data_IF_261190555118
#
_entry.id   IF_261190555118
#
_cell.length_a   1.000
_cell.length_b   1.000
_cell.length_c   1.000
_cell.angle_alpha   90.00
_cell.angle_beta   90.00
_cell.angle_gamma   90.00
#
_symmetry.space_group_name_H-M   'P 1'
#
loop_
_entity.id
_entity.type
_entity.pdbx_description
1 polymer ?
#
# COMPACT_ATOMS: atom_id res chain seq x y z
N UNK A 1 7.96 -2.13 -3.38
CA UNK A 1 7.16 -2.68 -2.42
C UNK A 1 5.67 -2.03 -2.25
N UNK A 2 5.13 -2.77 -2.49
CA UNK A 2 3.68 -2.38 -2.13
C UNK A 2 3.46 -1.79 -0.98
N UNK A 3 2.83 -0.47 -0.59
CA UNK A 3 2.43 -0.44 1.24
C UNK A 3 0.79 0.00 0.66
N UNK A 4 0.00 -1.02 1.76
CA UNK A 4 -1.50 -1.32 1.94
C UNK A 4 -2.24 -1.27 3.56
N UNK A 5 -3.29 -0.73 3.34
CA UNK A 5 -3.46 -1.08 4.77
C UNK A 5 -5.26 -0.37 4.59
N UNK A 6 -5.55 -0.05 5.96
CA UNK A 6 -7.48 0.55 6.04
C UNK A 6 -7.32 1.88 5.25
N UNK A 7 -8.24 2.00 4.90
CA UNK A 7 -8.70 3.60 4.46
C UNK A 7 -9.04 4.17 5.78
N UNK A 8 -9.27 3.90 6.99
CA UNK A 8 -9.35 4.52 7.95
C UNK A 8 -7.76 4.33 8.87
N UNK A 9 -6.80 4.60 8.56
CA UNK A 9 -5.48 4.21 9.09
C UNK A 9 -5.18 5.58 9.85
N UNK A 10 -4.63 4.96 11.40
CA UNK A 10 -4.62 5.64 12.16
C UNK A 10 -3.12 6.32 12.05
N UNK A 11 -2.65 6.90 13.19
CA UNK A 11 -1.69 7.88 13.09
C UNK A 11 -0.19 6.32 13.92
N UNK A 12 -1.00 5.84 14.24
CA UNK A 12 0.40 4.10 14.22
C UNK A 12 0.85 4.09 12.40
N UNK A 13 -0.09 4.10 11.31
CA UNK A 13 0.33 4.11 10.31
C UNK A 13 1.45 5.22 10.22
N UNK A 14 1.16 6.47 10.29
CA UNK A 14 1.74 7.53 10.62
C UNK A 14 3.40 6.90 11.30
N UNK A 15 3.49 6.90 12.57
CA UNK A 15 4.51 6.67 12.98
C UNK A 15 5.65 5.54 12.67
N UNK A 16 4.88 4.06 11.95
CA UNK A 16 5.38 3.19 11.58
C UNK A 16 5.90 3.52 10.12
N UNK A 17 5.65 4.36 8.94
CA UNK A 17 6.26 4.67 7.80
C UNK A 17 6.94 5.75 8.09
N UNK A 18 7.32 7.00 9.31
CA UNK A 18 8.31 7.74 9.50
C UNK A 18 9.56 6.48 9.53
N UNK A 19 9.16 5.58 10.58
CA UNK A 19 10.40 4.72 11.05
C UNK A 19 11.11 3.85 9.80
N UNK A 20 10.36 3.54 9.19
CA UNK A 20 10.52 2.35 8.34
C UNK A 20 11.14 3.02 6.72
N UNK A 21 10.49 4.02 6.14
CA UNK A 21 10.94 5.05 5.02
C UNK A 21 12.42 5.39 4.82
N UNK A 22 13.05 6.12 6.19
CA UNK A 22 14.10 6.26 6.12
C UNK A 22 15.42 5.44 5.17
N UNK A 23 15.09 3.65 5.98
CA UNK A 23 15.65 2.97 5.43
C UNK A 23 15.57 2.43 3.95
N UNK A 24 14.08 2.29 3.57
CA UNK A 24 14.19 2.32 2.37
C UNK A 24 14.10 3.25 1.51
N UNK A 25 14.38 4.66 1.62
CA UNK A 25 15.14 5.42 1.19
C UNK A 25 16.35 5.08 0.46
N UNK A 26 17.00 4.40 1.55
CA UNK A 26 18.51 4.06 1.73
C UNK A 26 19.06 3.15 0.67
N UNK A 27 18.17 1.84 0.59
CA UNK A 27 17.95 0.75 -0.80
C UNK A 27 17.04 1.31 -2.07
N UNK A 28 17.06 2.61 -2.19
CA UNK A 28 16.29 3.50 -3.30
C UNK A 28 15.03 2.49 -3.37
N UNK A 29 14.11 1.91 -2.42
CA UNK A 29 12.77 0.94 -2.68
C UNK A 29 11.67 2.09 -2.96
N UNK A 30 11.41 1.58 -4.48
CA UNK A 30 9.75 2.47 -5.08
C UNK A 30 8.76 1.59 -3.92
N UNK A 31 8.03 2.73 -3.82
CA UNK A 31 6.74 2.62 -3.07
C UNK A 31 5.64 2.51 -4.11
N UNK A 32 4.41 1.57 -4.27
CA UNK A 32 3.36 1.08 -4.92
C UNK A 32 2.45 1.19 -4.35
N UNK A 33 1.39 1.52 -4.37
CA UNK A 33 0.26 1.67 -3.64
C UNK A 33 -1.50 1.79 -4.56
N UNK A 34 -2.45 2.26 -4.10
CA UNK A 34 -3.36 2.55 -5.08
C UNK A 34 -4.52 3.66 -4.57
N UNK A 35 -3.62 4.63 -3.95
CA UNK A 35 -4.27 6.11 -4.13
C UNK A 35 -5.65 6.19 -3.27
N UNK A 36 -5.88 4.66 -2.50
CA UNK A 36 -6.94 5.00 -1.48
C UNK A 36 -6.85 6.50 -0.38
N UNK A 37 -7.98 6.24 0.44
CA UNK A 37 -7.99 7.24 1.50
C UNK A 37 -6.85 6.40 2.77
N UNK A 38 -6.94 6.68 3.79
CA UNK A 38 -5.73 6.30 4.72
C UNK A 38 -4.33 5.86 4.49
N UNK A 39 -4.07 4.61 4.71
CA UNK A 39 -2.96 3.90 4.77
C UNK A 39 -2.20 3.96 2.88
N UNK A 40 -2.58 4.00 2.30
CA UNK A 40 -2.28 4.30 0.90
C UNK A 40 -1.89 5.97 0.25
N UNK A 41 -2.67 6.79 0.82
CA UNK A 41 -2.51 8.32 0.63
C UNK A 41 -1.24 8.71 1.41
N UNK A 42 -0.98 8.11 2.89
CA UNK A 42 0.02 8.26 3.68
C UNK A 42 1.27 7.75 3.20
N UNK A 43 1.42 6.77 2.64
CA UNK A 43 2.28 5.89 1.90
C UNK A 43 2.89 6.75 0.62
N UNK A 44 1.88 7.39 -0.23
CA UNK A 44 2.37 7.94 -1.04
C UNK A 44 3.05 9.76 -0.51
N UNK A 45 2.15 9.88 0.44
CA UNK A 45 2.57 11.18 0.97
C UNK A 45 4.44 11.11 1.41
N UNK A 46 4.22 10.19 2.77
CA UNK A 46 5.65 9.81 2.92
C UNK A 46 6.87 9.51 1.81
N UNK A 47 6.56 8.91 0.65
CA UNK A 47 6.99 8.32 -0.10
C UNK A 47 7.40 9.85 -0.65
N UNK A 48 6.93 10.72 -1.46
CA UNK A 48 7.05 12.14 -1.53
C UNK A 48 7.96 13.06 -0.85
N UNK A 49 7.56 13.25 -0.05
CA UNK A 49 8.26 13.92 1.20
C UNK A 49 9.37 14.02 1.53
N UNK A 50 10.13 12.70 0.83
CA UNK A 50 11.40 12.15 1.20
C UNK A 50 12.06 12.05 -0.29
N UNK A 51 11.60 12.22 -1.24
CA UNK A 51 12.03 12.24 -2.66
C UNK A 51 12.38 10.47 -3.10
N UNK A 52 11.42 9.92 -2.56
CA UNK A 52 11.15 8.64 -2.71
C UNK A 52 10.53 8.24 -3.92
N UNK A 53 11.01 6.86 -4.98
CA UNK A 53 9.97 6.75 -5.92
C UNK A 53 8.44 6.38 -5.70
N UNK A 54 7.63 6.69 -6.58
CA UNK A 54 6.23 5.94 -5.65
C UNK A 54 5.58 6.33 -7.15
N UNK A 55 4.53 5.22 -7.15
CA UNK A 55 3.96 4.41 -7.79
C UNK A 55 2.44 4.52 -7.68
N UNK A 56 1.34 5.09 -7.90
CA UNK A 56 0.40 5.19 -7.79
C UNK A 56 -0.71 3.86 -9.10
N UNK A 57 -1.47 3.07 -8.49
CA UNK A 57 -2.02 2.46 -9.48
C UNK A 57 -3.72 2.79 -9.66
N UNK A 58 -4.44 3.03 -10.51
CA UNK A 58 -5.67 3.50 -9.97
C UNK A 58 -6.75 2.72 -10.45
N UNK A 59 -7.93 2.57 -9.94
CA UNK A 59 -9.00 1.55 -10.72
C UNK A 59 -9.66 2.27 -11.17
N UNK A 60 -9.23 2.95 -12.11
CA UNK A 60 -10.44 3.81 -13.13
C UNK A 60 -9.49 4.34 -13.78
N UNK A 61 -9.82 5.00 -15.35
CA UNK A 61 -9.41 6.30 -16.72
C UNK A 61 -9.03 7.41 -15.93
N UNK A 62 -7.56 7.62 -16.88
CA UNK A 62 -6.98 9.01 -16.07
C UNK A 62 -7.46 10.48 -15.91
N UNK A 63 -9.16 10.49 -16.70
CA UNK A 63 -9.44 11.48 -16.83
C UNK A 63 -10.71 11.97 -15.15
N UNK A 64 -10.33 10.80 -14.57
CA UNK A 64 -11.72 10.85 -13.08
C UNK A 64 -10.45 10.93 -12.10
N UNK A 65 -10.96 11.56 -11.33
CA UNK A 65 -10.52 11.72 -9.26
C UNK A 65 -11.19 10.97 -8.69
N UNK A 66 -10.78 10.24 -8.05
CA UNK A 66 -11.11 9.06 -6.78
C UNK A 66 -10.06 8.89 -6.04
N UNK A 67 -10.53 8.79 -4.44
CA UNK A 67 -11.37 9.57 -3.50
C UNK A 67 -10.83 11.37 -4.07
N UNK A 68 -12.13 11.88 -3.89
CA UNK A 68 -11.50 13.17 -4.04
C UNK A 68 -10.59 13.97 -2.80
N UNK A 69 -10.52 13.71 -1.76
CA UNK A 69 -9.76 13.56 -1.17
C UNK A 69 -7.55 13.74 -1.03
N UNK A 70 -7.59 12.70 -2.16
CA UNK A 70 -6.09 12.11 -2.54
C UNK A 70 -5.84 13.02 -3.81
N UNK A 71 -6.47 13.87 -4.08
CA UNK A 71 -6.48 14.76 -5.64
C UNK A 71 -4.86 15.62 -5.69
N UNK A 72 -4.77 16.06 -4.48
CA UNK A 72 -3.72 17.00 -4.05
C UNK A 72 -2.12 15.83 -4.10
N UNK A 73 -2.19 14.34 -3.57
CA UNK A 73 -1.12 13.71 -3.77
C UNK A 73 -0.95 13.21 -5.41
N UNK A 74 -2.13 12.73 -6.17
CA UNK A 74 -2.32 12.75 -7.28
C UNK A 74 -1.62 13.71 -8.29
N UNK A 75 -2.23 14.81 -7.87
CA UNK A 75 -1.61 15.57 -8.57
C UNK A 75 0.36 15.99 -8.61
N UNK A 76 1.01 15.76 -7.42
CA UNK A 76 2.03 15.94 -7.35
C UNK A 76 2.32 14.43 -7.75
N UNK A 77 2.05 13.05 -7.70
CA UNK A 77 2.48 12.22 -8.30
C UNK A 77 2.69 11.75 -9.28
N UNK A 78 1.39 13.01 -10.54
CA UNK A 78 1.48 13.12 -12.02
C UNK A 78 3.42 13.94 -12.47
N UNK A 79 3.64 14.50 -11.42
CA UNK A 79 4.76 15.30 -11.91
C UNK A 79 6.03 14.39 -11.16
N UNK A 80 6.02 14.29 -10.10
CA UNK A 80 7.26 13.91 -8.89
C UNK A 80 7.36 12.20 -9.16
N UNK A 81 6.32 11.72 -9.66
CA UNK A 81 5.80 9.99 -9.53
C UNK A 81 5.88 9.55 -10.84
N UNK A 82 5.17 8.20 -10.67
CA UNK A 82 4.05 7.41 -11.51
C UNK A 82 2.84 7.40 -11.47
N UNK A 83 1.66 7.72 -11.78
CA UNK A 83 0.49 7.22 -12.33
C UNK A 83 -0.05 6.38 -13.24
N UNK A 84 -0.47 5.37 -12.86
CA UNK A 84 -0.87 4.05 -13.82
C UNK A 84 -2.06 3.51 -14.03
N UNK A 85 -2.97 2.83 -14.73
CA UNK A 85 -4.03 2.47 -14.75
C UNK A 85 -4.11 1.26 -16.17
N UNK A 86 -4.77 0.88 -15.67
CA UNK A 86 -5.54 -0.79 -17.23
C UNK A 86 -6.76 -0.45 -17.67
N UNK A 87 -6.96 1.14 -17.18
CA UNK A 87 -8.14 1.01 -17.30
C UNK A 87 -8.59 2.45 -18.49
N UNK A 88 -9.31 2.57 -19.51
CA UNK A 88 -9.39 3.83 -20.64
C UNK A 88 -9.51 4.99 -20.21
N UNK A 89 -8.90 6.26 -20.50
CA UNK A 89 -9.23 7.09 -20.18
C UNK A 89 -10.36 7.42 -19.41
N UNK A 90 -11.44 7.45 -19.84
CA UNK A 90 -12.86 8.06 -20.13
C UNK A 90 -13.56 7.14 -18.96
N UNK A 91 -13.07 5.67 -18.33
CA UNK A 91 -13.67 4.75 -17.94
C UNK A 91 -14.11 5.18 -16.56
N UNK A 92 -15.29 5.46 -15.88
CA UNK A 92 -15.24 6.22 -14.63
C UNK A 92 -14.91 5.13 -13.61
N UNK A 93 -14.98 5.63 -11.90
CA UNK A 93 -14.94 4.37 -10.94
C UNK A 93 -16.12 3.44 -10.82
N UNK A 94 -15.59 2.24 -11.12
CA UNK A 94 -16.74 0.97 -10.22
C UNK A 94 -16.21 0.34 -8.96
N UNK A 95 -16.95 -0.13 -7.85
CA UNK A 95 -16.72 -0.98 -6.93
C UNK A 95 -15.53 -1.78 -7.25
N UNK A 96 -16.05 -2.83 -8.84
CA UNK A 96 -15.57 -3.87 -8.80
C UNK A 96 -14.20 -3.54 -8.97
N UNK A 97 -13.45 -3.00 -9.81
CA UNK A 97 -12.55 -2.42 -10.56
C UNK A 97 -11.36 -2.29 -9.28
N UNK A 98 -11.76 -1.80 -8.07
CA UNK A 98 -10.76 -2.14 -6.71
C UNK A 98 -10.46 -3.07 -6.84
N UNK A 99 -10.80 -3.86 -6.31
CA UNK A 99 -10.66 -5.35 -6.07
C UNK A 99 -9.60 -5.77 -7.14
N UNK A 100 -9.77 -5.89 -8.98
CA UNK A 100 -9.73 -6.07 -9.85
C UNK A 100 -7.98 -5.71 -9.71
N UNK A 101 -7.90 -4.20 -9.54
CA UNK A 101 -6.76 -3.36 -9.83
C UNK A 101 -5.51 -3.70 -8.81
N UNK A 102 -5.92 -4.17 -7.78
CA UNK A 102 -5.16 -4.96 -6.26
C UNK A 102 -3.96 -5.77 -6.44
N UNK A 103 -4.42 -6.82 -7.86
CA UNK A 103 -3.12 -7.55 -8.30
C UNK A 103 -1.97 -6.65 -9.68
N UNK A 104 -2.39 -5.12 -9.60
CA UNK A 104 -1.48 -4.88 -10.15
C UNK A 104 -0.49 -4.35 -8.97
N UNK A 105 -0.78 -3.76 -7.91
CA UNK A 105 -0.53 -3.43 -6.67
C UNK A 105 1.18 -4.41 -6.10
N UNK A 106 0.59 -5.38 -6.03
CA UNK A 106 1.46 -6.89 -5.64
C UNK A 106 2.32 -7.17 -6.78
N UNK A 107 1.59 -7.29 -8.30
CA UNK A 107 2.35 -7.60 -9.52
C UNK A 107 3.79 -7.18 -9.39
N UNK A 108 3.67 -5.62 -9.07
CA UNK A 108 4.77 -4.50 -9.44
C UNK A 108 5.08 -4.21 -8.30
N UNK A 109 5.00 -5.14 -7.05
CA UNK A 109 6.17 -5.60 -6.49
C UNK A 109 6.83 -6.20 -5.99
N UNK A 110 8.06 -7.06 -5.31
CA UNK A 110 8.15 -7.49 -4.76
C UNK A 110 8.14 -8.56 -3.61
N UNK A 111 6.79 -7.36 -2.19
CA UNK A 111 6.36 -7.74 -1.19
C UNK A 111 5.28 -6.65 -1.32
N UNK A 112 4.74 -7.09 -0.18
CA UNK A 112 3.66 -6.11 0.50
C UNK A 112 3.89 -6.20 1.67
N UNK A 113 3.40 -4.48 2.33
CA UNK A 113 3.33 -4.37 3.33
C UNK A 113 2.19 -3.96 4.17
N UNK A 114 1.77 -4.15 5.04
CA UNK A 114 0.19 -4.17 5.77
C UNK A 114 0.33 -3.39 6.65
N UNK A 115 -0.21 -2.40 6.97
CA UNK A 115 0.14 -1.38 8.22
C UNK A 115 -1.11 -1.78 9.07
N UNK A 116 -2.34 -1.61 8.78
CA UNK A 116 -3.82 -1.86 9.36
C UNK A 116 -4.41 -2.31 8.82
N UNK A 117 -5.14 -3.77 9.27
CA UNK A 117 -6.00 -3.92 8.56
C UNK A 117 -7.45 -4.82 9.03
N UNK A 118 -8.42 -4.44 8.87
CA UNK A 118 -9.57 -5.23 9.66
C UNK A 118 -9.43 -6.80 9.27
N UNK A 119 -10.17 -7.67 10.21
CA UNK A 119 -10.15 -9.03 9.18
C UNK A 119 -11.16 -9.25 8.57
N UNK A 120 -12.15 -8.26 7.85
CA UNK A 120 -13.04 -8.73 6.64
C UNK A 120 -12.57 -7.15 5.83
N UNK A 121 -11.38 -6.99 4.61
CA UNK A 121 -11.07 -5.75 4.17
C UNK A 121 -10.65 -5.92 2.89
N UNK A 122 -10.69 -5.06 2.12
CA UNK A 122 -9.87 -5.18 0.59
C UNK A 122 -8.59 -5.62 1.04
N UNK A 123 -8.03 -5.12 1.99
CA UNK A 123 -6.43 -5.28 2.23
C UNK A 123 -6.11 -7.26 2.10
N UNK A 124 -7.19 -7.85 2.40
CA UNK A 124 -6.96 -9.27 2.46
C UNK A 124 -7.18 -9.80 0.96
N UNK A 125 -7.66 -9.37 0.08
CA UNK A 125 -7.86 -9.30 -1.30
C UNK A 125 -6.59 -9.32 -1.84
N UNK A 126 -5.59 -8.06 -1.93
CA UNK A 126 -4.37 -7.76 -2.14
C UNK A 126 -3.34 -8.67 -1.63
N UNK A 127 -3.60 -9.31 -0.47
CA UNK A 127 -2.73 -10.52 0.48
C UNK A 127 -3.04 -11.53 -0.74
N UNK A 128 -4.24 -12.19 -0.75
CA UNK A 128 -4.50 -13.30 -1.65
C UNK A 128 -3.65 -13.24 -3.06
N UNK A 129 -3.67 -11.86 -3.92
CA UNK A 129 -3.19 -11.55 -4.99
C UNK A 129 -1.56 -11.58 -4.81
N UNK A 130 -0.96 -11.20 -4.02
CA UNK A 130 0.28 -11.41 -3.61
C UNK A 130 1.23 -12.63 -3.80
N UNK A 131 0.40 -13.57 -2.65
CA UNK A 131 0.82 -15.24 -2.21
C UNK A 131 0.21 -15.83 -3.84
N UNK A 132 -0.86 -15.67 -4.48
CA UNK A 132 -0.78 -16.31 -5.27
C UNK A 132 0.38 -15.45 -6.47
N UNK A 133 0.91 -14.66 -6.94
CA UNK A 133 1.76 -14.54 -7.32
C UNK A 133 3.82 -14.48 -6.86
N UNK A 134 3.81 -15.11 -5.30
CA UNK A 134 4.48 -15.49 -4.55
C UNK A 134 5.16 -14.33 -4.55
N UNK A 135 4.85 -13.24 -3.66
CA UNK A 135 5.49 -12.03 -3.21
C UNK A 135 5.22 -11.92 -1.78
N UNK A 136 6.27 -11.38 -1.26
CA UNK A 136 6.40 -12.20 0.39
C UNK A 136 5.34 -10.71 0.69
N UNK A 137 5.05 -11.11 1.88
CA UNK A 137 3.99 -10.60 2.77
C UNK A 137 4.20 -10.14 4.34
N UNK A 138 4.45 -8.69 4.45
CA UNK A 138 5.01 -8.55 5.77
C UNK A 138 3.83 -7.36 6.40
N UNK A 139 3.63 -7.47 7.94
CA UNK A 139 2.84 -7.22 8.53
C UNK A 139 3.38 -6.12 9.98
N UNK A 140 2.77 -5.23 10.01
CA UNK A 140 2.90 -4.28 11.31
C UNK A 140 2.20 -5.02 12.41
N UNK A 141 2.70 -5.19 13.62
CA UNK A 141 1.69 -5.59 14.79
C UNK A 141 1.09 -4.85 15.47
N UNK A 142 0.02 -5.48 16.58
CA UNK A 142 -1.18 -4.39 16.70
C UNK A 142 -1.63 -5.17 17.58
N UNK A 143 -2.08 -4.57 18.61
CA UNK A 143 -3.06 -5.31 19.42
C UNK A 143 -4.07 -5.90 19.37
N UNK A 144 -4.63 -7.25 19.97
CA UNK A 144 -5.70 -8.19 19.54
C UNK A 144 -6.78 -7.70 20.23
N UNK A 145 -6.56 -6.39 20.74
CA UNK A 145 -7.82 -5.62 20.98
C UNK A 145 -8.76 -4.48 19.92
N UNK A 146 -7.36 -4.05 18.97
CA UNK A 146 -7.83 -3.45 17.76
C UNK A 146 -7.99 -3.83 16.26
N UNK A 147 -9.19 -3.20 16.57
CA UNK A 147 -10.11 -4.01 15.13
C UNK A 147 -9.03 -3.86 13.76
N UNK A 148 -8.65 -2.83 13.85
CA UNK A 148 -7.37 -2.44 12.67
C UNK A 148 -6.33 -3.11 12.73
N UNK A 149 -6.14 -3.47 13.63
CA UNK A 149 -5.01 -4.57 13.53
C UNK A 149 -5.07 -6.84 13.51
N UNK A 150 -6.44 -6.35 13.66
CA UNK A 150 -7.10 -7.69 13.48
C UNK A 150 -6.58 -8.71 12.08
N UNK A 151 -6.64 -7.84 11.60
CA UNK A 151 -6.16 -8.68 10.02
C UNK A 151 -5.10 -8.75 10.02
N UNK A 152 -4.08 -8.13 10.38
CA UNK A 152 -2.47 -7.99 10.37
C UNK A 152 -2.31 -9.42 11.36
N UNK A 153 -3.11 -9.45 12.52
CA UNK A 153 -2.98 -10.47 12.90
C UNK A 153 -3.04 -11.99 12.51
N UNK A 154 -4.32 -12.00 12.04
CA UNK A 154 -4.47 -13.03 11.08
C UNK A 154 -3.80 -13.15 9.93
N UNK A 155 -3.20 -12.60 9.06
CA UNK A 155 -2.13 -12.90 7.90
C UNK A 155 -0.65 -13.33 8.68
N UNK A 156 -0.54 -12.82 9.87
CA UNK A 156 0.57 -13.22 10.37
C UNK A 156 0.39 -14.81 10.99
N UNK A 157 -0.47 -15.05 11.35
CA UNK A 157 -1.15 -16.43 12.18
C UNK A 157 -1.20 -17.86 10.67
N UNK A 158 -1.03 -16.89 8.96
CA UNK A 158 -1.09 -17.71 7.93
C UNK A 158 0.48 -17.42 7.50
N UNK A 159 0.97 -17.04 7.96
CA UNK A 159 2.72 -16.59 7.55
C UNK A 159 3.06 -15.76 7.16
N UNK A 160 2.55 -14.57 7.50
CA UNK A 160 3.26 -13.10 6.82
C UNK A 160 4.25 -12.74 7.83
N UNK A 161 5.31 -12.05 7.32
CA UNK A 161 6.48 -11.87 8.49
C UNK A 161 6.11 -10.60 9.12
N UNK A 162 6.47 -10.61 10.63
CA UNK A 162 5.65 -9.30 11.28
C UNK A 162 6.88 -8.61 10.97
N UNK A 163 6.93 -7.51 10.90
CA UNK A 163 7.86 -6.15 10.85
C UNK A 163 7.86 -5.38 12.47
N UNK A 164 9.13 -5.28 12.78
CA UNK A 164 9.32 -4.75 14.19
C UNK A 164 10.39 -3.73 13.92
N UNK A 165 11.60 -3.74 12.70
CA UNK A 165 12.21 -3.45 12.46
C UNK A 165 12.85 -2.68 10.88
N UNK A 166 13.26 -1.81 10.10
CA UNK A 166 13.40 -2.31 8.91
C UNK A 166 14.21 -3.40 8.61
N UNK A 167 15.11 -3.76 9.00
CA UNK A 167 15.89 -5.19 8.36
C UNK A 167 14.83 -6.15 8.34
N UNK A 168 13.92 -6.34 9.01
CA UNK A 168 12.94 -7.64 8.90
C UNK A 168 12.38 -7.67 7.56
N UNK A 169 12.51 -6.27 6.29
CA UNK A 169 12.15 -5.81 4.80
C UNK A 169 13.16 -6.60 4.01
N UNK A 170 14.08 -5.35 4.97
CA UNK A 170 14.94 -5.00 3.69
C UNK A 170 16.14 -6.39 3.62
N UNK A 171 16.15 -6.91 4.19
CA UNK A 171 17.52 -8.31 4.31
C UNK A 171 16.94 -9.40 2.77
N UNK A 172 15.31 -9.14 2.76
CA UNK A 172 14.50 -10.03 1.89
C UNK A 172 15.34 -9.51 0.36
N UNK A 173 15.67 -8.21 0.45
CA UNK A 173 15.91 -7.84 -1.22
C UNK A 173 17.54 -7.55 -1.20
N UNK A 174 18.21 -7.47 -0.55
CA UNK A 174 19.46 -7.22 -0.80
C UNK A 174 20.04 -8.71 -1.10
#
# INVERSE_FOLDING_TARGET
MAVIGSRNATQYTDKALRSLFPSFKKVNMTIVSGLAKGADYKAHRYALSMDMPSIAVLGFGHLYHYPKETQGIRNQLEVEGLVISEYLPNQTPQKYYFPERNRLISGLSKGILITESKSVSGTRITTHCALEQNREVYVLPGSMFNELTKGNLLSAQEGAKIVLRPSDIINDFL
#
